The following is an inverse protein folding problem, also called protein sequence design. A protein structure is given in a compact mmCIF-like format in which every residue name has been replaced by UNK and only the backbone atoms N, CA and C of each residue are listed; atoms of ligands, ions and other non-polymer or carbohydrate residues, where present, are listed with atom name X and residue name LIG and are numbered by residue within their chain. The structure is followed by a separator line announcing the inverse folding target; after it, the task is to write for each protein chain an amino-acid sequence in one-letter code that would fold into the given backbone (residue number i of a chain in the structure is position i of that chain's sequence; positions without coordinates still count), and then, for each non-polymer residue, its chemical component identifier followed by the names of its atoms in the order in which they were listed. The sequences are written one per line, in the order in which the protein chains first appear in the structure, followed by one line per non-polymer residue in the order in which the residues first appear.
data_IF_486458407490
#
_entry.id   IF_486458407490
#
_cell.length_a   1.000
_cell.length_b   1.000
_cell.length_c   1.000
_cell.angle_alpha   90.00
_cell.angle_beta   90.00
_cell.angle_gamma   90.00
#
_symmetry.space_group_name_H-M   'P 1'
#
loop_
_entity.id
_entity.type
_entity.pdbx_description
1 polymer ?
#
# COMPACT_ATOMS: atom_id res chain seq x y z
N UNK A 1 7.74 32.08 -90.24
CA UNK A 1 8.29 30.94 -89.71
C UNK A 1 9.34 31.11 -88.48
N UNK A 2 10.58 31.99 -88.70
CA UNK A 2 11.85 31.89 -87.84
C UNK A 2 11.66 32.52 -86.38
N UNK A 3 10.64 33.56 -86.55
CA UNK A 3 10.03 34.24 -85.50
C UNK A 3 8.75 33.67 -84.11
N UNK A 4 8.07 32.74 -85.54
CA UNK A 4 6.99 31.88 -84.66
C UNK A 4 7.75 30.50 -83.72
N UNK A 5 8.74 29.97 -84.26
CA UNK A 5 9.99 28.89 -83.69
C UNK A 5 10.21 30.28 -82.58
N UNK A 6 10.77 30.94 -82.71
CA UNK A 6 11.22 31.61 -81.51
C UNK A 6 10.20 31.73 -80.35
N UNK A 7 8.87 32.15 -80.60
CA UNK A 7 8.00 32.24 -79.65
C UNK A 7 7.81 30.90 -79.11
N UNK A 8 7.82 29.80 -80.08
CA UNK A 8 7.35 28.70 -79.15
C UNK A 8 8.44 28.48 -78.34
N UNK A 9 9.21 28.17 -78.84
CA UNK A 9 10.73 28.31 -77.60
C UNK A 9 10.72 28.99 -77.15
N UNK A 10 10.61 30.35 -76.71
CA UNK A 10 10.30 31.29 -75.39
C UNK A 10 9.29 30.45 -74.57
N UNK A 11 7.83 30.08 -74.97
CA UNK A 11 7.15 29.52 -73.88
C UNK A 11 7.20 28.80 -73.26
N UNK A 12 8.16 27.16 -74.30
CA UNK A 12 8.89 26.14 -73.67
C UNK A 12 9.55 26.57 -72.53
N UNK A 13 10.18 27.39 -72.48
CA UNK A 13 11.47 28.08 -71.56
C UNK A 13 10.44 28.91 -70.53
N UNK A 14 9.49 29.48 -70.23
CA UNK A 14 9.06 29.65 -69.53
C UNK A 14 8.13 28.54 -68.60
N UNK A 15 7.51 27.99 -69.42
CA UNK A 15 7.16 26.54 -68.97
C UNK A 15 8.42 25.48 -67.76
N UNK A 16 9.10 25.63 -68.96
CA UNK A 16 10.40 24.79 -67.80
C UNK A 16 10.90 25.69 -66.45
N UNK A 17 10.91 26.89 -66.38
CA UNK A 17 11.32 27.91 -65.68
C UNK A 17 10.15 27.86 -64.56
N UNK A 18 8.79 27.64 -64.55
CA UNK A 18 7.60 27.11 -63.52
C UNK A 18 7.56 25.75 -63.33
N UNK A 19 7.88 25.11 -64.06
CA UNK A 19 7.97 23.20 -63.63
C UNK A 19 9.21 23.40 -62.29
N UNK A 20 10.74 24.35 -62.89
CA UNK A 20 11.53 23.90 -61.85
C UNK A 20 11.49 25.08 -60.19
N UNK A 21 10.49 25.39 -60.55
CA UNK A 21 10.00 26.22 -59.47
C UNK A 21 8.88 25.58 -58.77
N UNK A 22 8.12 24.95 -59.08
CA UNK A 22 7.08 24.05 -58.05
C UNK A 22 7.77 22.63 -57.71
N UNK A 23 8.68 22.19 -58.59
CA UNK A 23 9.57 20.72 -58.50
C UNK A 23 10.73 21.27 -56.80
N UNK A 24 10.70 22.41 -56.95
CA UNK A 24 11.73 23.10 -55.57
C UNK A 24 11.10 22.95 -54.60
N UNK A 25 9.69 23.57 -54.93
CA UNK A 25 8.69 23.32 -53.71
C UNK A 25 8.11 21.93 -53.25
N UNK A 26 7.77 21.43 -54.60
CA UNK A 26 7.64 20.26 -53.95
C UNK A 26 8.55 19.19 -52.82
N UNK A 27 9.67 18.96 -53.46
CA UNK A 27 10.82 18.69 -52.67
C UNK A 27 11.05 19.12 -50.90
N UNK A 28 10.70 20.49 -51.11
CA UNK A 28 10.57 21.39 -49.72
C UNK A 28 9.08 20.46 -49.23
N UNK A 29 8.37 20.44 -49.75
CA UNK A 29 7.19 19.73 -49.25
C UNK A 29 7.47 18.31 -48.46
N UNK A 30 7.54 17.47 -49.40
CA UNK A 30 8.36 16.16 -49.14
C UNK A 30 9.37 15.72 -47.58
N UNK A 31 10.29 16.52 -48.24
CA UNK A 31 11.14 16.44 -46.93
C UNK A 31 10.18 16.95 -45.24
N UNK A 32 9.38 17.83 -45.25
CA UNK A 32 8.75 18.70 -44.26
C UNK A 32 7.82 17.22 -43.82
N UNK A 33 7.15 16.80 -44.47
CA UNK A 33 6.59 15.40 -44.45
C UNK A 33 6.65 14.46 -44.13
N UNK A 34 8.06 14.10 -44.47
CA UNK A 34 8.49 13.08 -44.03
C UNK A 34 9.16 12.91 -42.09
N UNK A 35 9.67 14.58 -42.17
CA UNK A 35 9.89 14.82 -40.61
C UNK A 35 8.38 14.59 -39.63
N UNK A 36 7.47 15.24 -40.32
CA UNK A 36 5.81 14.95 -39.96
C UNK A 36 6.01 13.59 -39.19
N UNK A 37 6.12 12.67 -40.76
CA UNK A 37 5.86 11.07 -39.70
C UNK A 37 6.44 10.85 -39.12
N UNK A 38 8.02 10.70 -39.12
CA UNK A 38 8.91 10.19 -38.62
C UNK A 38 8.91 11.03 -36.97
N UNK A 39 8.53 12.31 -36.59
CA UNK A 39 8.06 12.55 -35.84
C UNK A 39 6.67 12.00 -35.16
N UNK A 40 5.95 11.57 -35.84
CA UNK A 40 4.49 10.68 -35.47
C UNK A 40 4.89 9.53 -34.54
N UNK A 41 5.75 8.92 -35.56
CA UNK A 41 6.04 7.50 -35.24
C UNK A 41 6.77 7.36 -34.15
N UNK A 42 8.21 8.54 -34.01
CA UNK A 42 8.19 8.78 -32.77
C UNK A 42 7.58 8.82 -31.50
N UNK A 43 6.65 9.96 -31.47
CA UNK A 43 5.49 10.11 -30.22
C UNK A 43 4.65 8.85 -29.95
N UNK A 44 4.34 7.99 -31.21
CA UNK A 44 3.66 6.84 -30.66
C UNK A 44 4.25 5.88 -30.47
N UNK A 45 5.77 5.61 -30.42
CA UNK A 45 6.73 4.85 -29.61
C UNK A 45 6.45 5.47 -27.54
N UNK A 46 6.74 6.64 -27.75
CA UNK A 46 6.71 7.56 -26.08
C UNK A 46 5.32 6.96 -24.96
N UNK A 47 4.25 7.02 -26.37
CA UNK A 47 2.83 6.78 -26.14
C UNK A 47 2.38 5.15 -25.51
N UNK A 48 3.19 4.32 -25.65
CA UNK A 48 3.33 3.15 -25.56
C UNK A 48 3.79 2.79 -24.52
N UNK A 49 5.04 3.48 -24.34
CA UNK A 49 5.84 3.74 -22.93
C UNK A 49 5.25 4.33 -21.69
N UNK A 50 4.60 5.40 -21.93
CA UNK A 50 3.86 6.26 -20.74
C UNK A 50 2.44 5.31 -20.56
N UNK A 51 1.94 4.96 -21.44
CA UNK A 51 1.15 3.77 -21.03
C UNK A 51 1.00 2.18 -20.32
N UNK A 52 2.24 1.98 -20.24
CA UNK A 52 2.98 0.56 -20.07
C UNK A 52 3.49 1.19 -18.93
N UNK A 53 4.11 2.46 -18.22
CA UNK A 53 4.58 2.84 -17.10
C UNK A 53 3.05 3.19 -16.01
N UNK A 54 1.92 3.77 -16.69
CA UNK A 54 1.26 3.79 -15.73
C UNK A 54 0.32 2.65 -15.47
N UNK A 55 -0.17 1.41 -16.34
CA UNK A 55 0.19 0.14 -16.12
C UNK A 55 0.58 0.00 -14.76
N UNK A 56 1.58 -0.37 -14.88
CA UNK A 56 2.69 -0.40 -13.70
C UNK A 56 2.43 0.32 -12.46
N UNK A 57 2.12 1.65 -12.22
CA UNK A 57 2.28 2.39 -11.20
C UNK A 57 0.92 1.91 -10.21
N UNK A 58 -0.41 1.93 -11.40
CA UNK A 58 -1.42 1.47 -11.47
C UNK A 58 -1.55 -0.17 -10.21
N UNK A 59 -0.82 -0.94 -10.90
CA UNK A 59 -0.43 -2.47 -10.19
C UNK A 59 0.01 -2.22 -8.79
N UNK A 60 1.22 -1.58 -8.89
CA UNK A 60 1.91 -1.12 -7.65
C UNK A 60 1.05 -0.32 -6.63
N UNK A 61 -0.01 0.36 -6.80
CA UNK A 61 -1.01 1.20 -5.82
C UNK A 61 -1.67 0.19 -5.37
N UNK A 62 -2.43 -0.72 -6.31
CA UNK A 62 -3.59 -2.04 -5.36
C UNK A 62 -2.59 -3.18 -4.64
N UNK A 63 -1.15 -3.16 -5.05
CA UNK A 63 -0.31 -3.88 -4.04
C UNK A 63 -0.30 -3.22 -2.66
N UNK A 64 -0.31 -2.33 -2.49
CA UNK A 64 0.15 -1.39 -1.42
C UNK A 64 -1.29 -1.30 -0.50
N UNK A 65 -2.37 -1.00 -1.44
CA UNK A 65 -4.23 -1.35 -0.80
C UNK A 65 -3.93 -2.76 0.18
N UNK A 66 -3.50 -3.62 -1.07
CA UNK A 66 -3.43 -5.09 -0.44
C UNK A 66 -3.17 -4.88 1.38
N UNK A 67 -1.57 -4.75 0.92
CA UNK A 67 -0.69 -4.57 2.45
C UNK A 67 -1.52 -3.91 3.22
N UNK A 68 -2.21 -2.62 3.08
CA UNK A 68 -2.90 -1.70 3.94
C UNK A 68 -4.19 -2.63 4.46
N UNK A 69 -4.89 -3.31 3.71
CA UNK A 69 -5.80 -4.51 3.86
C UNK A 69 -5.69 -5.21 4.94
N UNK A 70 -4.69 -6.09 4.94
CA UNK A 70 -3.68 -7.27 5.62
C UNK A 70 -3.22 -6.62 7.29
N UNK A 71 -2.11 -5.62 6.92
CA UNK A 71 -2.35 -4.61 8.29
C UNK A 71 -3.82 -4.60 8.90
N UNK A 72 -4.79 -4.17 8.79
CA UNK A 72 -5.94 -4.06 8.84
C UNK A 72 -6.37 -5.01 9.78
N UNK A 73 -6.59 -6.57 8.63
CA UNK A 73 -7.29 -6.97 9.69
C UNK A 73 -6.02 -7.96 11.00
N UNK A 74 -4.59 -7.97 10.54
CA UNK A 74 -3.85 -8.08 11.80
C UNK A 74 -4.19 -7.39 13.04
N UNK A 75 -4.72 -5.80 13.19
CA UNK A 75 -4.96 -5.32 14.09
C UNK A 75 -6.13 -5.11 14.81
N UNK A 76 -7.25 -5.71 13.76
CA UNK A 76 -8.44 -6.51 14.36
C UNK A 76 -7.86 -7.98 15.24
N UNK A 77 -7.47 -8.52 14.80
CA UNK A 77 -6.85 -10.01 15.43
C UNK A 77 -6.00 -9.77 16.77
N UNK A 78 -5.15 -8.43 16.62
CA UNK A 78 -4.62 -8.57 18.06
C UNK A 78 -5.80 -7.46 19.09
N UNK A 79 -6.74 -6.53 18.71
CA UNK A 79 -7.85 -5.93 18.82
C UNK A 79 -8.52 -6.82 20.57
N UNK A 80 -9.05 -8.33 19.08
CA UNK A 80 -9.78 -9.27 19.77
C UNK A 80 -8.65 -10.30 20.69
N UNK A 81 -7.64 -10.53 20.67
CA UNK A 81 -6.69 -10.90 21.49
C UNK A 81 -6.45 -10.06 22.65
N UNK A 82 -6.17 -8.91 23.10
CA UNK A 82 -6.22 -8.20 23.52
C UNK A 82 -7.39 -8.07 25.01
N UNK A 83 -8.81 -8.21 23.92
CA UNK A 83 -9.84 -8.13 24.70
C UNK A 83 -10.24 -9.27 25.55
N UNK A 84 -9.95 -10.73 25.00
CA UNK A 84 -10.33 -12.01 25.40
C UNK A 84 -8.66 -11.60 26.70
N UNK A 85 -8.02 -11.16 26.60
CA UNK A 85 -7.30 -11.39 27.89
C UNK A 85 -7.90 -10.92 28.75
N UNK A 86 -8.25 -9.57 29.06
CA UNK A 86 -8.35 -8.49 29.63
C UNK A 86 -9.60 -9.46 30.18
N UNK A 87 -10.70 -10.31 29.80
CA UNK A 87 -11.93 -10.90 30.12
C UNK A 87 -11.47 -11.90 30.83
N UNK A 88 -10.24 -12.35 30.31
CA UNK A 88 -9.64 -13.77 31.23
C UNK A 88 -8.95 -13.20 32.68
N UNK A 89 -8.20 -12.62 32.39
CA UNK A 89 -7.37 -11.60 33.40
C UNK A 89 -8.74 -11.25 34.60
N UNK A 90 -10.01 -10.29 34.07
CA UNK A 90 -10.75 -10.07 34.98
C UNK A 90 -11.33 -11.24 36.14
N UNK A 91 -11.83 -12.05 34.98
CA UNK A 91 -12.19 -13.50 35.42
C UNK A 91 -11.38 -14.28 36.63
N UNK A 92 -9.97 -14.75 36.17
CA UNK A 92 -9.18 -14.75 37.50
C UNK A 92 -9.15 -13.90 38.64
N UNK A 93 -9.11 -12.61 38.28
CA UNK A 93 -8.98 -11.94 39.96
C UNK A 93 -10.62 -11.89 40.51
N UNK A 94 -11.17 -12.20 39.28
CA UNK A 94 -13.14 -12.60 40.68
C UNK A 94 -12.76 -14.07 41.03
N UNK A 95 -12.08 -15.09 40.77
CA UNK A 95 -12.26 -16.41 40.92
C UNK A 95 -11.02 -16.39 42.66
N UNK A 96 -10.18 -15.48 42.22
CA UNK A 96 -8.96 -15.48 43.49
C UNK A 96 -9.90 -14.88 44.64
N UNK A 97 -10.69 -13.16 44.28
CA UNK A 97 -11.46 -12.52 45.55
C UNK A 97 -11.93 -13.39 46.12
N UNK A 98 -13.26 -14.74 45.57
CA UNK A 98 -13.90 -15.75 45.78
C UNK A 98 -13.17 -17.03 46.79
N UNK A 99 -12.14 -17.19 45.93
CA UNK A 99 -11.13 -18.02 46.95
C UNK A 99 -10.89 -17.38 48.05
N UNK A 100 -10.41 -16.14 48.27
CA UNK A 100 -9.57 -15.45 49.68
C UNK A 100 -10.53 -15.47 49.93
N UNK A 101 -12.00 -15.07 49.92
CA UNK A 101 -12.98 -15.18 51.04
C UNK A 101 -13.51 -16.63 51.81
N UNK A 102 -13.02 -17.65 50.66
CA UNK A 102 -13.69 -18.70 51.30
C UNK A 102 -12.35 -19.39 52.69
N UNK A 103 -11.51 -18.95 51.90
CA UNK A 103 -9.45 -18.81 52.90
C UNK A 103 -10.00 -18.31 54.49
N UNK A 104 -10.21 -17.48 54.18
CA UNK A 104 -9.78 -16.36 55.36
C UNK A 104 -10.53 -17.13 56.71
N UNK A 105 -11.92 -17.43 56.68
CA UNK A 105 -12.71 -17.96 57.63
C UNK A 105 -11.94 -19.37 58.12
N UNK A 106 -11.99 -20.25 56.89
CA UNK A 106 -10.99 -21.66 57.48
C UNK A 106 -9.80 -21.53 57.86
N UNK A 107 -9.12 -20.40 57.05
CA UNK A 107 -7.97 -20.60 57.97
C UNK A 107 -7.81 -20.04 59.59
N UNK A 108 -8.44 -18.88 59.98
CA UNK A 108 -9.14 -18.80 60.83
C UNK A 108 -9.81 -19.62 62.05
N UNK A 109 -10.41 -20.79 61.71
CA UNK A 109 -11.31 -22.33 61.87
C UNK A 109 -10.07 -22.67 62.67
N UNK A 110 -9.05 -23.02 61.44
CA UNK A 110 -7.55 -24.37 61.45
C UNK A 110 -6.69 -23.52 62.67
N UNK A 111 -6.79 -22.08 62.88
CA UNK A 111 -5.48 -21.72 63.45
C UNK A 111 -6.15 -22.08 65.35
N UNK A 112 -7.53 -21.31 65.33
CA UNK A 112 -8.29 -21.67 66.49
C UNK A 112 -7.94 -23.20 66.45
N UNK A 113 -8.66 -24.20 66.21
CA UNK A 113 -8.23 -25.66 66.35
C UNK A 113 -6.65 -25.97 66.55
N UNK A 114 -6.08 -25.53 66.24
CA UNK A 114 -4.54 -25.71 66.50
C UNK A 114 -4.47 -25.23 67.68
N UNK A 115 -4.60 -24.41 68.34
CA UNK A 115 -4.31 -23.36 69.33
C UNK A 115 -4.93 -24.14 70.42
N UNK A 116 -6.28 -24.59 70.35
CA UNK A 116 -6.66 -25.60 71.66
C UNK A 116 -6.17 -26.82 71.31
N UNK A 117 -5.48 -27.39 71.02
CA UNK A 117 -4.28 -28.40 71.19
C UNK A 117 -2.26 -28.16 71.57
N UNK A 118 -2.45 -26.67 71.63
CA UNK A 118 -1.08 -25.81 71.72
C UNK A 118 0.28 -26.10 70.10
N UNK A 119 -0.71 -25.86 69.69
CA UNK A 119 0.19 -25.44 68.46
C UNK A 119 0.45 -23.99 67.98
N UNK A 120 1.42 -23.47 67.00
CA UNK A 120 1.84 -22.39 66.63
C UNK A 120 0.00 -22.17 65.19
N UNK A 121 -0.05 -20.99 65.34
CA UNK A 121 -1.04 -20.63 63.91
C UNK A 121 -0.29 -20.86 62.56
N UNK A 122 -0.62 -21.16 61.39
CA UNK A 122 -0.09 -21.36 60.26
C UNK A 122 0.29 -20.25 59.81
N UNK A 123 1.50 -19.69 58.57
CA UNK A 123 1.48 -18.64 57.82
C UNK A 123 0.57 -17.99 57.49
N UNK A 124 0.88 -16.89 57.02
CA UNK A 124 -0.22 -15.65 55.94
C UNK A 124 0.00 -15.81 54.65
N UNK A 125 -0.87 -16.03 53.26
CA UNK A 125 -0.56 -16.26 52.52
C UNK A 125 0.41 -15.61 52.28
N UNK A 126 0.49 -14.06 51.55
CA UNK A 126 1.32 -13.05 51.56
C UNK A 126 2.55 -13.30 52.22
N UNK A 127 2.97 -14.18 53.41
CA UNK A 127 4.21 -14.46 53.78
C UNK A 127 4.73 -15.66 53.28
N UNK A 128 3.89 -16.74 52.48
CA UNK A 128 4.43 -17.70 52.14
C UNK A 128 4.16 -17.39 49.91
N UNK A 129 3.87 -16.58 49.95
CA UNK A 129 4.12 -15.85 48.03
C UNK A 129 4.01 -14.54 48.06
N UNK A 130 5.13 -14.07 47.34
CA UNK A 130 5.62 -12.49 47.26
C UNK A 130 4.14 -11.76 46.16
N UNK A 131 3.92 -12.95 45.42
CA UNK A 131 2.96 -12.61 44.51
C UNK A 131 1.36 -12.10 45.06
N UNK A 132 1.05 -12.66 45.97
CA UNK A 132 -0.01 -12.23 47.07
C UNK A 132 0.14 -11.18 47.87
N UNK A 133 -0.45 -9.95 46.94
CA UNK A 133 -0.45 -8.41 47.59
C UNK A 133 -1.64 -8.33 48.26
N UNK A 134 -1.63 -7.55 50.15
CA UNK A 134 -2.50 -7.67 50.54
C UNK A 134 -3.06 -6.58 49.48
N UNK A 135 -4.67 -6.71 49.34
CA UNK A 135 -5.55 -5.36 48.96
C UNK A 135 -6.37 -5.39 50.29
#
# INVERSE_FOLDING_TARGET
MKMEEDATVMGKLECLKEIRTRTIHLEKLKSRLRQEVDATEGEEKCLIEYRHEMELLLQEKMAHVEELRQIHADINVMENVIKQSEEDRNKHLENAKQLHHEYKPLKELVDSLRHEIGLTKLPELHEEDENFKPE
#
